data_IF_899224405184
#
_entry.id   IF_899224405184
#
_cell.length_a   1.000
_cell.length_b   1.000
_cell.length_c   1.000
_cell.angle_alpha   90.00
_cell.angle_beta   90.00
_cell.angle_gamma   90.00
#
_symmetry.space_group_name_H-M   'P 1'
#
loop_
_entity.id
_entity.type
_entity.pdbx_description
1 polymer ?
#
# COMPACT_ATOMS: atom_id res chain seq x y z
N UNK A 1 9.50 -2.26 -22.47
CA UNK A 1 8.25 -2.85 -22.71
C UNK A 1 7.52 -2.12 -21.65
N UNK A 2 8.09 -2.01 -20.57
CA UNK A 2 6.99 -1.36 -19.71
C UNK A 2 6.58 0.29 -20.15
N UNK A 3 7.19 0.66 -21.04
CA UNK A 3 6.69 2.48 -21.63
C UNK A 3 5.44 2.04 -22.85
N UNK A 4 5.33 0.94 -23.31
CA UNK A 4 4.12 0.68 -24.22
C UNK A 4 3.19 1.09 -23.65
N UNK A 5 2.72 0.06 -22.25
CA UNK A 5 1.81 0.02 -21.55
C UNK A 5 1.11 1.32 -21.57
N UNK A 6 0.02 1.44 -21.80
CA UNK A 6 -0.87 2.75 -21.36
C UNK A 6 -2.61 2.05 -21.12
N UNK A 7 -3.09 2.88 -19.88
CA UNK A 7 -4.78 2.73 -20.42
C UNK A 7 -5.18 2.79 -21.73
N UNK A 8 -4.60 3.40 -22.59
CA UNK A 8 -5.30 3.48 -23.56
C UNK A 8 -4.81 2.01 -24.80
N UNK A 9 -3.92 1.14 -24.47
CA UNK A 9 -3.35 -0.27 -25.09
C UNK A 9 -3.30 -0.85 -24.44
N UNK A 10 -3.60 -2.49 -24.53
CA UNK A 10 -3.28 -3.52 -23.71
C UNK A 10 -2.06 -4.43 -24.67
N UNK A 11 -1.84 -5.34 -23.85
CA UNK A 11 -1.44 -6.18 -24.38
C UNK A 11 -1.71 -7.58 -24.53
N UNK A 12 -2.26 -7.61 -24.99
CA UNK A 12 -2.57 -8.96 -25.87
C UNK A 12 -1.80 -10.66 -26.82
N UNK A 13 -2.41 -11.58 -26.71
CA UNK A 13 -1.60 -12.61 -27.25
C UNK A 13 -2.36 -12.74 -29.04
N UNK A 14 -1.21 -12.84 -30.11
CA UNK A 14 -1.73 -13.26 -31.49
C UNK A 14 -2.14 -14.82 -31.48
N UNK A 15 -3.10 -14.83 -32.21
CA UNK A 15 -2.90 -16.33 -32.74
C UNK A 15 -2.07 -17.19 -32.76
N UNK A 16 -0.79 -16.81 -32.77
CA UNK A 16 0.95 -17.39 -33.01
C UNK A 16 1.92 -17.11 -31.58
N UNK A 17 0.81 -16.43 -30.53
CA UNK A 17 1.24 -16.12 -29.52
C UNK A 17 2.13 -15.57 -29.40
N UNK A 18 2.39 -14.33 -30.23
CA UNK A 18 3.24 -12.94 -30.36
C UNK A 18 2.42 -12.66 -29.29
N UNK A 19 3.38 -11.40 -28.61
CA UNK A 19 2.88 -10.32 -28.03
C UNK A 19 2.61 -8.98 -28.57
N UNK A 20 1.12 -8.49 -28.95
CA UNK A 20 0.60 -7.87 -29.93
C UNK A 20 0.05 -6.43 -28.73
N UNK A 21 -0.27 -5.27 -29.01
CA UNK A 21 -0.66 -4.27 -28.54
C UNK A 21 -1.83 -3.78 -29.20
N UNK A 22 -2.98 -3.69 -28.39
CA UNK A 22 -4.50 -3.45 -28.84
C UNK A 22 -5.00 -2.41 -28.34
N UNK A 23 -5.87 -1.99 -29.00
CA UNK A 23 -6.83 -0.37 -28.06
C UNK A 23 -7.45 -0.97 -27.26
N UNK A 24 -7.49 -0.07 -26.27
CA UNK A 24 -8.48 -0.59 -24.74
C UNK A 24 -9.45 0.73 -24.83
N UNK A 25 -10.87 0.12 -26.09
CA UNK A 25 -11.43 1.27 -25.72
C UNK A 25 -12.43 1.58 -24.49
N UNK A 26 -12.49 0.66 -23.70
CA UNK A 26 -13.32 0.74 -22.61
C UNK A 26 -12.72 1.85 -21.16
N UNK A 27 -10.78 1.68 -21.74
CA UNK A 27 -9.99 1.79 -20.72
C UNK A 27 -9.79 1.23 -19.15
N UNK A 28 -10.27 -0.21 -19.62
CA UNK A 28 -10.08 -0.53 -18.26
C UNK A 28 -8.70 -1.26 -17.90
N UNK A 29 -8.60 -0.90 -16.20
CA UNK A 29 -7.49 -1.19 -15.79
C UNK A 29 -6.56 -2.41 -15.84
N UNK A 30 -5.56 -2.76 -16.24
CA UNK A 30 -5.32 -4.18 -16.48
C UNK A 30 -3.72 -4.43 -15.68
N UNK A 31 -3.57 -6.03 -15.50
CA UNK A 31 -2.23 -6.03 -15.37
C UNK A 31 -1.62 -6.90 -15.78
N UNK A 32 0.24 -6.57 -16.39
CA UNK A 32 1.13 -7.25 -16.84
C UNK A 32 2.02 -7.86 -16.03
N UNK A 33 1.49 -9.28 -15.49
CA UNK A 33 2.75 -9.81 -14.56
C UNK A 33 3.83 -10.17 -15.43
N UNK A 34 5.16 -10.39 -14.73
CA UNK A 34 6.48 -10.11 -15.10
C UNK A 34 6.82 -11.84 -14.82
N UNK A 35 6.82 -12.40 -16.17
CA UNK A 35 7.69 -13.97 -16.35
C UNK A 35 8.64 -14.31 -16.44
N UNK A 36 9.51 -12.88 -15.73
CA UNK A 36 11.45 -13.43 -16.36
C UNK A 36 11.44 -14.48 -14.94
N UNK A 37 12.63 -15.16 -15.05
CA UNK A 37 12.97 -16.35 -13.86
C UNK A 37 13.23 -15.50 -12.37
N UNK A 38 13.59 -14.62 -12.35
CA UNK A 38 13.89 -14.05 -10.88
C UNK A 38 12.65 -13.01 -10.65
N UNK A 39 11.29 -12.87 -11.58
CA UNK A 39 10.44 -12.38 -10.59
C UNK A 39 9.49 -12.74 -9.85
N UNK A 40 9.08 -12.77 -8.54
CA UNK A 40 8.36 -13.33 -7.62
C UNK A 40 7.17 -13.33 -7.85
N UNK A 41 6.39 -14.40 -8.23
CA UNK A 41 5.41 -14.65 -8.58
C UNK A 41 4.05 -14.32 -8.00
N UNK A 42 3.15 -13.72 -9.46
CA UNK A 42 2.12 -12.83 -8.86
C UNK A 42 2.66 -11.09 -8.93
N UNK A 43 4.14 -11.02 -9.30
CA UNK A 43 4.94 -9.57 -9.68
C UNK A 43 4.38 -8.81 -11.08
N UNK A 44 3.95 -7.46 -10.84
CA UNK A 44 3.44 -7.30 -12.23
C UNK A 44 3.33 -5.61 -12.35
N UNK A 45 3.09 -5.22 -13.75
CA UNK A 45 2.88 -3.75 -13.85
C UNK A 45 1.30 -3.36 -13.98
N UNK A 46 0.25 -2.56 -12.62
CA UNK A 46 -0.88 -2.43 -13.02
C UNK A 46 -0.12 -0.69 -14.35
N UNK A 47 -1.31 -1.05 -15.19
CA UNK A 47 -1.53 0.49 -15.81
C UNK A 47 -2.91 0.62 -15.67
N UNK A 48 -2.89 2.03 -15.46
CA UNK A 48 -4.36 2.48 -14.56
C UNK A 48 -3.97 4.02 -15.71
N UNK A 49 -4.98 4.96 -15.60
CA UNK A 49 -5.69 5.94 -15.88
C UNK A 49 -4.36 7.18 -16.28
N UNK A 50 -4.21 7.07 -15.25
CA UNK A 50 -2.61 8.20 -14.18
C UNK A 50 -1.56 7.41 -13.95
N UNK A 51 -1.06 6.36 -14.09
CA UNK A 51 0.03 5.91 -13.70
C UNK A 51 -0.01 4.27 -13.87
N UNK A 52 1.28 4.11 -14.12
CA UNK A 52 1.47 2.59 -14.10
C UNK A 52 2.36 2.38 -12.12
N UNK A 53 1.80 1.46 -11.90
CA UNK A 53 2.35 0.82 -10.54
C UNK A 53 2.52 -0.72 -10.65
N UNK A 54 3.89 -1.07 -9.78
CA UNK A 54 4.30 -2.08 -9.70
C UNK A 54 3.37 -2.75 -8.67
N UNK A 55 3.11 -4.29 -8.87
CA UNK A 55 2.27 -4.68 -7.77
C UNK A 55 2.89 -6.04 -7.52
N UNK A 56 1.98 -6.45 -6.47
CA UNK A 56 2.88 -8.02 -5.78
C UNK A 56 1.22 -8.84 -5.15
N UNK A 57 0.85 -10.02 -5.77
CA UNK A 57 -0.35 -10.72 -5.43
C UNK A 57 0.21 -11.75 -4.66
N UNK A 58 -0.08 -12.64 -3.64
CA UNK A 58 0.13 -13.63 -3.03
C UNK A 58 -0.98 -14.10 -2.44
N UNK A 59 -1.18 -15.54 -2.10
CA UNK A 59 -2.02 -16.04 -1.71
C UNK A 59 -1.02 -16.57 -0.20
N UNK A 60 -1.70 -16.14 0.95
CA UNK A 60 -1.64 -16.97 1.80
C UNK A 60 -2.59 -17.01 3.04
N UNK A 61 -1.99 -17.99 3.64
CA UNK A 61 -3.33 -19.20 4.19
C UNK A 61 -4.25 -17.54 5.41
N UNK A 62 -5.38 -18.20 5.39
CA UNK A 62 -6.57 -17.25 6.29
C UNK A 62 -6.16 -17.49 7.64
N UNK A 63 -6.89 -16.27 8.39
CA UNK A 63 -6.41 -16.22 9.51
C UNK A 63 -8.11 -16.54 10.65
N UNK A 64 -8.90 -17.15 9.50
CA UNK A 64 -10.20 -17.11 10.13
C UNK A 64 -9.65 -18.62 10.65
N UNK A 65 -10.06 -18.76 11.73
CA UNK A 65 -10.02 -20.27 12.96
C UNK A 65 -10.66 -20.77 13.13
N UNK A 66 -11.90 -20.97 12.14
CA UNK A 66 -12.99 -22.39 12.34
C UNK A 66 -13.17 -22.95 11.07
N UNK A 67 -12.34 -23.94 10.65
CA UNK A 67 -12.21 -25.29 10.27
C UNK A 67 -11.91 -26.27 10.62
N UNK A 68 -12.62 -27.33 10.86
CA UNK A 68 -12.62 -28.47 11.60
C UNK A 68 -11.97 -29.71 11.33
N UNK A 69 -12.17 -29.12 9.39
CA UNK A 69 -11.92 -30.99 8.92
C UNK A 69 -11.42 -29.50 7.58
N UNK A 70 -10.46 -30.19 6.78
CA UNK A 70 -9.90 -29.71 5.21
C UNK A 70 -8.96 -28.57 5.54
N UNK A 71 -8.75 -28.57 4.11
CA UNK A 71 -7.16 -27.27 3.71
C UNK A 71 -8.10 -26.06 4.16
N UNK A 72 -7.13 -25.38 5.45
CA UNK A 72 -6.76 -24.19 5.59
C UNK A 72 -7.55 -23.11 4.67
N UNK A 73 -8.37 -21.95 4.72
CA UNK A 73 -9.04 -21.29 3.82
C UNK A 73 -7.97 -20.27 3.12
N UNK A 74 -7.25 -20.05 2.22
CA UNK A 74 -6.31 -18.93 1.96
C UNK A 74 -7.01 -18.14 0.75
N UNK A 75 -6.67 -16.64 1.32
CA UNK A 75 -6.71 -15.41 0.70
C UNK A 75 -5.52 -14.59 -0.01
N UNK A 76 -6.16 -13.80 -1.02
CA UNK A 76 -5.31 -13.57 -2.24
C UNK A 76 -4.77 -12.10 -1.55
N UNK A 77 -3.80 -11.78 -1.11
CA UNK A 77 -3.54 -9.78 -0.77
C UNK A 77 -2.73 -9.64 -2.30
N UNK A 78 -3.33 -8.72 -2.63
CA UNK A 78 -2.94 -7.74 -3.29
C UNK A 78 -2.23 -6.45 -3.12
N UNK A 79 -0.92 -6.27 -3.18
CA UNK A 79 0.11 -5.00 -2.52
C UNK A 79 0.34 -3.95 -3.84
N UNK A 80 0.76 -3.15 -3.15
CA UNK A 80 1.53 -1.59 -4.37
C UNK A 80 2.57 -1.96 -3.84
N UNK A 81 3.76 -2.21 -4.88
CA UNK A 81 5.08 -2.03 -4.52
C UNK A 81 5.49 -0.91 -4.55
N UNK A 82 4.94 -0.54 -5.94
CA UNK A 82 5.47 1.37 -6.08
C UNK A 82 5.20 2.05 -7.22
N UNK A 83 5.45 3.41 -7.35
CA UNK A 83 4.73 3.75 -8.37
C UNK A 83 6.26 3.20 -9.64
N UNK A 84 6.26 2.67 -10.53
CA UNK A 84 7.35 2.38 -12.14
C UNK A 84 8.29 3.65 -12.05
N UNK A 85 7.99 4.93 -12.22
CA UNK A 85 9.17 5.76 -11.80
C UNK A 85 10.01 5.78 -10.53
N UNK A 86 9.27 5.59 -9.31
CA UNK A 86 10.03 5.74 -8.18
C UNK A 86 11.14 4.74 -8.17
N UNK A 87 11.56 3.85 -9.52
CA UNK A 87 12.63 2.89 -9.26
C UNK A 87 13.77 3.11 -10.86
N UNK A 88 14.84 2.80 -9.97
CA UNK A 88 15.71 3.64 -11.38
C UNK A 88 15.65 1.58 -12.13
N UNK A 89 15.82 0.62 -11.62
CA UNK A 89 15.55 -0.37 -12.63
C UNK A 89 14.47 -1.78 -11.97
N UNK A 90 14.35 -2.90 -12.91
CA UNK A 90 13.19 -3.77 -12.26
C UNK A 90 13.71 -4.40 -11.33
N UNK A 91 15.12 -4.76 -11.31
CA UNK A 91 15.60 -6.05 -10.15
C UNK A 91 15.76 -5.42 -8.75
N UNK A 92 15.90 -4.61 -8.68
CA UNK A 92 15.72 -3.28 -7.19
C UNK A 92 13.79 -3.45 -6.73
N UNK A 93 12.83 -3.11 -7.99
CA UNK A 93 11.42 -3.43 -8.04
C UNK A 93 11.27 -5.45 -7.58
N UNK A 94 11.96 -6.10 -7.73
CA UNK A 94 11.65 -7.22 -8.45
C UNK A 94 11.73 -7.30 -6.53
N UNK A 95 13.47 -7.23 -6.02
CA UNK A 95 13.78 -7.28 -4.63
C UNK A 95 12.85 -6.85 -3.77
N UNK A 96 12.20 -5.24 -3.44
CA UNK A 96 11.32 -5.05 -2.80
C UNK A 96 10.14 -5.76 -2.78
N UNK A 97 9.32 -6.32 -4.12
CA UNK A 97 8.47 -7.06 -4.37
C UNK A 97 8.72 -8.59 -3.08
N UNK A 98 9.62 -9.04 -3.11
CA UNK A 98 10.25 -10.61 -2.83
C UNK A 98 9.73 -9.92 -1.32
N UNK A 99 10.73 -8.96 -0.66
CA UNK A 99 10.55 -8.38 0.87
C UNK A 99 8.99 -8.67 1.43
N UNK A 100 8.08 -7.87 0.65
CA UNK A 100 7.07 -7.77 0.80
C UNK A 100 6.21 -8.97 0.81
N UNK A 101 6.91 -9.90 -0.24
CA UNK A 101 6.04 -11.62 -0.46
C UNK A 101 6.37 -12.37 1.35
N UNK A 102 7.73 -11.73 1.48
CA UNK A 102 7.84 -12.54 2.58
C UNK A 102 7.62 -11.73 4.14
N UNK A 103 6.94 -10.47 4.37
CA UNK A 103 6.02 -9.56 4.96
C UNK A 103 4.74 -10.42 5.03
N UNK A 104 4.42 -10.34 3.83
CA UNK A 104 2.54 -10.98 3.38
C UNK A 104 2.58 -12.68 4.13
N UNK A 105 3.74 -13.45 3.98
CA UNK A 105 3.42 -14.66 4.58
C UNK A 105 4.07 -14.48 5.72
N UNK A 106 4.42 -14.25 6.25
CA UNK A 106 4.77 -14.31 7.71
C UNK A 106 3.32 -13.17 8.66
N UNK A 107 3.15 -12.60 8.19
CA UNK A 107 1.85 -11.43 8.68
C UNK A 107 0.27 -12.13 8.59
N UNK A 108 0.48 -12.37 7.58
CA UNK A 108 -0.77 -12.83 7.07
C UNK A 108 -1.58 -11.76 6.48
N UNK A 109 -0.91 -10.25 6.53
CA UNK A 109 -1.61 -8.68 6.25
C UNK A 109 -0.79 -8.30 5.13
N UNK A 110 -1.53 -7.12 4.45
CA UNK A 110 -0.92 -6.41 3.70
C UNK A 110 0.08 -5.60 4.30
N UNK A 111 1.20 -5.33 4.10
CA UNK A 111 2.59 -5.02 4.49
C UNK A 111 2.54 -3.54 4.79
N UNK A 112 1.82 -2.70 3.79
CA UNK A 112 1.20 -1.27 3.37
C UNK A 112 0.50 -0.73 4.39
N UNK A 113 -0.95 -1.80 5.06
CA UNK A 113 -1.64 -1.36 5.89
C UNK A 113 -0.45 -1.24 7.26
N UNK A 114 0.12 -2.51 7.24
CA UNK A 114 0.91 -1.83 8.97
C UNK A 114 1.68 -1.56 9.04
N UNK A 115 3.00 -0.87 8.02
CA UNK A 115 3.51 0.10 7.65
C UNK A 115 2.67 1.14 7.88
N UNK A 116 1.61 1.79 8.16
CA UNK A 116 0.79 2.57 7.96
C UNK A 116 0.62 2.88 8.90
N UNK A 117 0.02 1.99 10.12
CA UNK A 117 -0.06 1.64 11.25
C UNK A 117 0.68 2.00 12.21
N UNK A 118 1.78 1.46 11.49
CA UNK A 118 3.78 2.02 12.29
C UNK A 118 3.44 3.53 12.10
N UNK A 119 3.65 3.76 11.07
CA UNK A 119 4.20 5.16 10.73
C UNK A 119 2.95 6.47 11.65
N UNK A 120 1.79 5.64 11.53
CA UNK A 120 0.91 6.91 12.62
C UNK A 120 1.60 6.44 14.21
N UNK A 121 1.33 5.03 14.32
CA UNK A 121 1.64 5.44 16.31
C UNK A 121 3.44 6.36 16.15
N UNK A 122 4.01 6.23 15.90
CA UNK A 122 5.16 6.88 15.50
C UNK A 122 4.82 8.25 15.77
N UNK A 123 3.87 8.50 14.21
CA UNK A 123 3.27 10.05 14.45
C UNK A 123 2.92 10.88 15.64
N UNK A 124 1.79 10.15 16.09
CA UNK A 124 1.00 10.29 17.74
C UNK A 124 2.18 10.14 18.40
N UNK A 125 3.70 9.77 18.61
CA UNK A 125 4.69 9.75 19.49
C UNK A 125 5.21 10.96 19.97
N UNK A 126 5.43 11.60 18.66
CA UNK A 126 6.25 13.39 18.16
C UNK A 126 4.96 13.97 18.46
N UNK A 127 4.10 13.87 18.90
CA UNK A 127 3.23 14.93 19.42
C UNK A 127 3.48 14.99 20.87
N UNK A 128 4.47 14.69 21.33
CA UNK A 128 5.05 15.41 22.68
C UNK A 128 5.12 17.28 22.53
N UNK A 129 4.19 17.70 23.08
CA UNK A 129 3.85 18.88 23.46
C UNK A 129 5.00 19.55 24.00
N UNK A 130 5.94 20.55 23.17
CA UNK A 130 6.44 21.50 24.19
C UNK A 130 6.35 22.22 24.87
N UNK A 131 6.45 21.82 26.65
CA UNK A 131 5.96 23.12 27.35
C UNK A 131 7.03 23.78 27.23
N UNK A 132 7.14 25.22 27.44
CA UNK A 132 8.36 25.98 27.97
C UNK A 132 7.47 26.57 28.98
N UNK A 133 7.85 26.71 29.99
CA UNK A 133 7.70 26.93 31.26
C UNK A 133 5.71 26.62 31.65
N UNK A 134 4.82 25.81 31.04
CA UNK A 134 4.06 25.35 31.65
C UNK A 134 2.80 26.47 30.10
N UNK A 135 3.58 27.01 29.46
CA UNK A 135 2.83 27.42 28.42
C UNK A 135 2.79 26.66 26.69
N UNK A 136 1.84 26.31 26.70
CA UNK A 136 2.17 26.56 25.19
C UNK A 136 2.58 27.33 24.43
N UNK A 137 3.87 26.97 23.35
CA UNK A 137 4.20 27.92 22.41
C UNK A 137 3.06 28.25 21.45
N UNK A 138 3.01 28.88 20.54
CA UNK A 138 2.61 29.04 19.58
C UNK A 138 2.80 29.01 18.68
N UNK A 139 2.96 27.24 18.05
CA UNK A 139 3.41 28.01 16.60
C UNK A 139 2.14 27.50 15.84
N UNK A 140 1.76 28.52 15.44
CA UNK A 140 0.31 28.56 14.34
C UNK A 140 1.05 27.68 13.28
N UNK A 141 -0.39 27.38 12.66
CA UNK A 141 0.09 25.96 11.43
C UNK A 141 0.48 24.40 11.53
N UNK A 142 0.54 24.00 12.43
CA UNK A 142 0.89 22.50 12.49
C UNK A 142 0.11 21.57 13.30
N UNK A 143 -0.99 22.06 13.39
CA UNK A 143 -2.37 21.37 13.62
C UNK A 143 -3.01 20.67 12.68
N UNK A 144 -2.43 19.30 12.13
CA UNK A 144 -3.01 18.69 11.05
C UNK A 144 -3.78 17.59 11.97
N UNK A 145 -4.85 17.66 11.70
CA UNK A 145 -6.03 17.35 12.01
C UNK A 145 -6.20 15.88 13.01
N UNK A 146 -6.70 15.88 14.16
CA UNK A 146 -6.78 15.32 14.70
C UNK A 146 -8.46 15.13 14.64
N UNK A 147 -8.97 13.37 14.21
CA UNK A 147 -10.14 13.35 14.34
C UNK A 147 -11.34 13.95 15.29
N UNK A 148 -11.81 14.96 14.74
CA UNK A 148 -13.02 15.75 15.02
C UNK A 148 -13.42 15.19 16.80
N UNK A 149 -13.31 13.91 17.18
CA UNK A 149 -14.17 13.51 18.13
C UNK A 149 -12.83 13.51 19.04
N UNK A 150 -11.61 13.12 19.49
CA UNK A 150 -10.83 13.03 20.45
C UNK A 150 -10.20 14.83 20.53
N UNK A 151 -10.75 15.60 19.78
CA UNK A 151 -10.30 17.18 20.36
C UNK A 151 -11.44 17.40 21.34
N UNK A 152 -12.98 16.96 21.25
CA UNK A 152 -13.38 17.53 21.61
C UNK A 152 -13.10 17.04 23.30
N UNK A 153 -13.08 15.66 23.75
CA UNK A 153 -12.91 15.35 24.98
C UNK A 153 -11.78 15.98 25.32
N UNK A 154 -10.38 16.27 24.55
CA UNK A 154 -9.50 17.22 24.86
C UNK A 154 -9.75 18.57 25.72
N UNK A 155 -10.53 19.03 24.67
CA UNK A 155 -11.27 20.73 24.85
C UNK A 155 -11.72 20.70 26.18
N UNK A 156 -13.13 19.60 26.85
CA UNK A 156 -13.32 19.68 28.23
C UNK A 156 -12.43 19.14 29.07
N UNK A 157 -11.57 18.34 28.83
CA UNK A 157 -10.17 18.40 29.97
C UNK A 157 -9.73 18.96 30.19
N UNK A 158 -9.00 20.04 29.44
CA UNK A 158 -8.30 21.50 29.35
C UNK A 158 -9.39 22.35 30.14
N UNK A 159 -10.68 23.08 29.73
CA UNK A 159 -11.18 23.49 30.59
C UNK A 159 -12.46 23.02 32.18
N UNK A 160 -11.92 22.32 32.36
CA UNK A 160 -11.97 21.36 33.52
C UNK A 160 -10.48 21.83 34.63
N UNK A 161 -9.55 22.36 34.20
CA UNK A 161 -8.01 22.58 34.72
C UNK A 161 -8.35 24.10 35.05
N UNK A 162 -8.57 24.70 34.24
CA UNK A 162 -8.65 26.27 34.54
C UNK A 162 -9.79 26.71 35.59
N UNK A 163 -10.29 26.18 36.17
CA UNK A 163 -11.15 26.25 37.32
C UNK A 163 -10.42 25.98 38.70
N UNK A 164 -8.88 26.73 38.99
CA UNK A 164 -9.15 26.92 40.72
C UNK A 164 -7.93 28.31 40.52
#
# INVERSE_FOLDING_TARGET
MINKLSINVKSALSRSGKIVFEANPAQKLYIVFDDHREAPAGFGVKASLTKKTYVIQRRVASSDRNVSEGRKPSSVLKVKVGNVFDFPNIDETRQVARQLVQTMLATKRNPNKIKRETDASKLETVIKIVLHEGKPIHFATTVIALSSDRYLEMCDLYSSQAIE
#
